data_IF_672659470635
#
_entry.id   IF_672659470635
#
_cell.length_a   1.000
_cell.length_b   1.000
_cell.length_c   1.000
_cell.angle_alpha   90.00
_cell.angle_beta   90.00
_cell.angle_gamma   90.00
#
_symmetry.space_group_name_H-M   'P 1'
#
loop_
_entity.id
_entity.type
_entity.pdbx_description
1 polymer ?
#
# COMPACT_ATOMS: atom_id res chain seq x y z
N UNK A 1 -29.87 2.88 25.84
CA UNK A 1 -29.42 1.83 26.40
C UNK A 1 -28.14 2.21 26.52
N UNK A 2 -27.33 2.17 27.98
CA UNK A 2 -26.02 2.16 28.36
C UNK A 2 -25.45 0.97 28.13
N UNK A 3 -24.30 0.27 27.75
CA UNK A 3 -23.59 -0.96 27.53
C UNK A 3 -23.17 -1.37 29.22
N UNK A 4 -23.12 -2.28 29.62
CA UNK A 4 -22.84 -2.90 31.32
C UNK A 4 -21.24 -2.75 31.01
N UNK A 5 -20.35 -2.61 31.64
CA UNK A 5 -18.98 -2.79 31.89
C UNK A 5 -18.36 -3.66 31.53
N UNK A 6 -18.88 -4.71 31.56
CA UNK A 6 -18.51 -6.65 31.42
C UNK A 6 -18.37 -6.05 29.52
N UNK A 7 -19.69 -5.62 29.19
CA UNK A 7 -19.90 -5.14 27.68
C UNK A 7 -18.67 -5.11 27.26
N UNK A 8 -18.13 -3.85 27.67
CA UNK A 8 -16.95 -3.22 26.63
C UNK A 8 -15.60 -3.59 27.13
N UNK A 9 -15.39 -4.47 28.58
CA UNK A 9 -14.50 -5.05 28.96
C UNK A 9 -14.62 -6.54 27.51
N UNK A 10 -15.63 -7.05 27.45
CA UNK A 10 -15.07 -8.30 26.09
C UNK A 10 -14.99 -7.50 25.27
N UNK A 11 -15.83 -6.58 24.42
CA UNK A 11 -15.21 -5.94 23.42
C UNK A 11 -13.90 -5.74 23.10
N UNK A 12 -13.62 -4.81 23.97
CA UNK A 12 -12.03 -4.74 24.30
C UNK A 12 -11.21 -5.83 24.05
N UNK A 13 -11.36 -6.92 24.82
CA UNK A 13 -10.31 -8.02 24.72
C UNK A 13 -10.43 -8.91 23.46
N UNK A 14 -11.77 -8.65 22.83
CA UNK A 14 -11.60 -9.24 21.31
C UNK A 14 -11.19 -8.21 20.58
N UNK A 15 -11.09 -6.78 20.39
CA UNK A 15 -10.40 -6.14 19.67
C UNK A 15 -9.33 -6.16 19.58
N UNK A 16 -8.71 -6.11 20.86
CA UNK A 16 -7.34 -6.71 21.10
C UNK A 16 -6.61 -7.72 20.89
N UNK A 17 -7.11 -9.29 20.56
CA UNK A 17 -6.95 -10.20 20.08
C UNK A 17 -7.37 -10.46 18.83
N UNK A 18 -8.17 -9.59 18.47
CA UNK A 18 -8.29 -9.46 16.63
C UNK A 18 -7.10 -8.63 15.95
N UNK A 19 -6.58 -7.66 16.61
CA UNK A 19 -5.81 -7.05 16.07
C UNK A 19 -3.95 -7.87 15.73
N UNK A 20 -3.89 -9.01 16.96
CA UNK A 20 -2.72 -9.84 16.43
C UNK A 20 -2.78 -10.75 15.04
N UNK A 21 -4.23 -11.29 14.79
CA UNK A 21 -4.57 -11.76 13.13
C UNK A 21 -4.46 -10.60 11.92
N UNK A 22 -4.86 -9.30 12.25
CA UNK A 22 -5.08 -8.37 11.34
C UNK A 22 -3.83 -8.04 11.10
N UNK A 23 -2.54 -7.85 11.96
CA UNK A 23 -1.05 -7.45 11.38
C UNK A 23 -0.65 -8.68 10.82
N UNK A 24 -0.88 -10.09 11.23
CA UNK A 24 0.01 -10.78 10.35
C UNK A 24 -0.84 -11.06 8.93
N UNK A 25 -2.13 -10.71 8.86
CA UNK A 25 -2.60 -10.91 7.23
C UNK A 25 -2.24 -9.35 7.04
N UNK A 26 -1.96 -8.27 7.33
CA UNK A 26 -1.52 -7.31 6.68
C UNK A 26 0.28 -7.44 6.46
N UNK A 27 0.88 -8.10 7.04
CA UNK A 27 2.35 -8.13 6.69
C UNK A 27 2.14 -9.52 5.53
N UNK A 28 1.77 -10.23 5.93
CA UNK A 28 1.01 -11.16 4.10
C UNK A 28 0.85 -10.92 3.33
N UNK A 29 -0.06 -9.60 3.22
CA UNK A 29 -0.68 -9.06 1.48
C UNK A 29 0.58 -8.63 1.13
N UNK A 30 0.97 -7.05 1.99
CA UNK A 30 2.58 -6.29 1.50
C UNK A 30 3.24 -7.19 1.14
N UNK A 31 4.06 -8.28 1.63
CA UNK A 31 5.11 -9.58 1.56
C UNK A 31 4.42 -10.06 0.02
N UNK A 32 3.01 -10.67 0.30
CA UNK A 32 2.87 -11.28 -1.44
C UNK A 32 2.50 -10.72 -2.56
N UNK A 33 2.83 -9.19 -2.32
CA UNK A 33 2.90 -8.09 -3.36
C UNK A 33 4.26 -7.01 -3.56
N UNK A 34 5.54 -8.13 -2.68
CA UNK A 34 6.97 -7.66 -3.01
C UNK A 34 7.15 -6.30 -2.10
N UNK A 35 6.31 -6.16 -1.19
CA UNK A 35 6.72 -4.51 -0.54
C UNK A 35 6.99 -5.15 1.05
N UNK A 36 8.09 -4.17 1.99
CA UNK A 36 7.84 -3.73 2.72
C UNK A 36 7.16 -3.09 3.82
N UNK A 37 6.65 -2.66 3.21
CA UNK A 37 5.58 -1.56 4.04
C UNK A 37 4.10 -1.51 3.34
N UNK A 38 3.34 -1.83 4.50
CA UNK A 38 1.94 -1.89 4.63
C UNK A 38 1.18 -0.52 3.67
N UNK A 39 0.03 -0.44 2.89
CA UNK A 39 -0.54 0.37 1.94
C UNK A 39 -1.86 0.06 2.30
N UNK A 40 -2.43 0.83 1.73
CA UNK A 40 -4.03 1.01 1.81
C UNK A 40 -5.21 0.05 1.22
N UNK A 41 -4.50 -0.76 0.56
CA UNK A 41 -4.55 -1.84 -0.53
C UNK A 41 -4.83 -2.81 -0.13
N UNK A 42 -3.69 -3.42 1.19
CA UNK A 42 -3.66 -3.93 2.64
C UNK A 42 -4.71 -4.33 3.48
N UNK A 43 -4.91 -3.09 3.81
CA UNK A 43 -5.86 -2.87 4.48
C UNK A 43 -7.66 -3.09 3.84
N UNK A 44 -7.64 -2.45 2.90
CA UNK A 44 -8.80 -2.84 2.05
C UNK A 44 -9.31 -4.07 1.93
N UNK A 45 -7.79 -4.82 1.32
CA UNK A 45 -7.76 -6.66 1.12
C UNK A 45 -8.33 -7.22 2.33
N UNK A 46 -7.74 -6.94 3.48
CA UNK A 46 -8.19 -7.37 4.90
C UNK A 46 -9.76 -7.64 5.16
N UNK A 47 -10.44 -6.41 4.90
CA UNK A 47 -12.04 -6.50 4.36
C UNK A 47 -12.59 -7.06 3.38
N UNK A 48 -11.99 -7.90 2.76
CA UNK A 48 -12.69 -8.78 1.91
C UNK A 48 -13.92 -9.55 2.30
N UNK A 49 -13.75 -10.03 3.40
CA UNK A 49 -15.09 -10.85 3.70
C UNK A 49 -16.43 -10.24 4.07
N UNK A 50 -16.35 -9.04 3.74
CA UNK A 50 -17.49 -7.75 4.15
C UNK A 50 -17.40 -6.80 3.01
N UNK A 51 -18.28 -7.18 2.00
CA UNK A 51 -18.94 -6.09 0.94
C UNK A 51 -18.69 -5.41 1.07
N UNK A 52 -19.60 -4.62 1.94
CA UNK A 52 -20.36 -3.52 2.27
C UNK A 52 -19.10 -2.57 2.70
N UNK A 53 -18.02 -3.16 3.74
CA UNK A 53 -16.79 -2.47 4.17
C UNK A 53 -16.05 -2.40 3.94
N UNK A 54 -15.82 -3.13 2.97
CA UNK A 54 -14.57 -3.19 1.80
C UNK A 54 -14.73 -1.66 1.20
N UNK A 55 -16.09 -2.01 0.29
CA UNK A 55 -16.62 -0.24 -0.24
C UNK A 55 -16.35 0.57 0.60
N UNK A 56 -16.90 0.79 1.92
CA UNK A 56 -16.99 2.00 2.64
C UNK A 56 -15.86 2.36 2.93
N UNK A 57 -14.26 1.31 3.03
CA UNK A 57 -13.18 1.58 2.91
C UNK A 57 -12.08 2.22 1.72
N UNK A 58 -12.80 1.95 0.65
CA UNK A 58 -12.41 2.23 -0.81
C UNK A 58 -12.99 3.72 -0.98
N UNK A 59 -14.30 4.17 -0.52
CA UNK A 59 -14.49 5.36 -0.18
C UNK A 59 -13.83 6.37 0.15
N UNK A 60 -13.57 6.18 1.67
CA UNK A 60 -12.64 6.71 3.06
C UNK A 60 -11.11 6.77 2.39
N UNK A 61 -10.86 6.03 1.91
CA UNK A 61 -9.35 6.16 1.04
C UNK A 61 -9.20 7.31 -0.17
N UNK A 62 -10.57 7.21 -1.17
CA UNK A 62 -10.11 8.38 -2.09
C UNK A 62 -10.21 9.48 -1.56
N UNK A 63 -11.62 9.65 -0.62
CA UNK A 63 -11.37 11.01 0.21
C UNK A 63 -10.33 11.53 0.53
N UNK A 64 -9.16 10.65 1.16
CA UNK A 64 -8.27 10.81 1.75
C UNK A 64 -7.23 11.36 0.80
N UNK A 65 -7.56 10.53 -0.89
CA UNK A 65 -6.40 11.03 -1.27
C UNK A 65 -6.84 12.44 -1.88
N UNK A 66 -8.41 12.78 -2.17
CA UNK A 66 -8.64 14.04 -2.64
C UNK A 66 -8.71 15.17 -1.62
N UNK A 67 -8.20 15.37 -0.89
CA UNK A 67 -7.94 16.22 0.99
C UNK A 67 -6.42 16.84 0.54
N UNK A 68 -5.94 15.51 0.27
CA UNK A 68 -4.26 16.12 0.45
C UNK A 68 -3.91 16.77 -0.55
N UNK A 69 -3.32 18.26 0.02
CA UNK A 69 -2.62 19.19 -1.02
C UNK A 69 -2.05 18.55 -1.65
N UNK A 70 -2.11 18.75 -3.16
CA UNK A 70 -1.19 18.38 -4.67
C UNK A 70 0.20 19.12 -4.13
N UNK A 71 0.82 18.67 -3.11
CA UNK A 71 2.17 19.38 -3.02
C UNK A 71 3.13 18.89 -4.25
N UNK A 72 2.88 17.97 -5.10
CA UNK A 72 4.16 17.26 -6.02
C UNK A 72 4.09 17.22 -7.40
N UNK A 73 2.79 18.01 -7.99
CA UNK A 73 2.53 18.66 -9.27
C UNK A 73 3.12 19.45 -9.92
N UNK A 74 4.09 20.15 -9.19
CA UNK A 74 4.94 21.15 -9.74
C UNK A 74 6.34 20.85 -10.08
N UNK A 75 6.90 19.47 -9.65
CA UNK A 75 8.39 19.38 -10.49
C UNK A 75 8.68 18.78 -11.04
N UNK A 76 8.43 19.66 -12.61
CA UNK A 76 9.49 18.94 -13.88
C UNK A 76 8.75 18.66 -14.91
N UNK A 77 8.38 19.34 -15.45
CA UNK A 77 8.26 19.78 -17.37
C UNK A 77 9.01 20.72 -17.61
N UNK A 78 10.04 20.09 -17.46
CA UNK A 78 11.35 20.59 -17.83
C UNK A 78 13.17 19.37 -17.94
N UNK A 79 13.34 18.41 -19.10
CA UNK A 79 14.29 18.77 -20.07
C UNK A 79 13.78 17.31 -21.19
N UNK A 80 12.98 17.82 -22.31
CA UNK A 80 13.33 17.21 -23.68
C UNK A 80 14.53 18.07 -24.12
N UNK A 81 15.31 16.62 -24.20
CA UNK A 81 16.57 16.91 -25.74
C UNK A 81 17.49 15.89 -25.51
N UNK A 82 17.61 14.65 -26.64
CA UNK A 82 18.38 13.83 -26.90
C UNK A 82 20.07 13.80 -26.05
N UNK A 83 20.31 12.48 -25.42
CA UNK A 83 21.75 12.04 -26.24
C UNK A 83 21.53 10.87 -26.64
N UNK A 84 21.82 9.73 -28.54
CA UNK A 84 21.59 8.95 -29.03
C UNK A 84 22.98 8.46 -29.34
N UNK A 85 24.04 7.78 -28.82
CA UNK A 85 24.99 6.90 -29.03
C UNK A 85 25.56 6.59 -28.13
N UNK A 86 26.49 5.19 -28.28
CA UNK A 86 27.52 4.37 -27.89
C UNK A 86 27.02 3.27 -27.33
N UNK A 87 26.47 2.04 -27.39
CA UNK A 87 26.61 1.20 -26.37
C UNK A 87 26.66 0.31 -27.97
N UNK A 88 27.26 0.71 -28.83
CA UNK A 88 27.76 -0.88 -29.88
C UNK A 88 29.52 -0.78 -29.71
N UNK A 89 30.11 -1.16 -28.76
CA UNK A 89 31.38 -1.73 -28.32
C UNK A 89 31.50 -3.17 -27.44
N UNK A 90 30.66 -3.95 -28.01
CA UNK A 90 30.86 -5.38 -27.07
C UNK A 90 30.83 -6.17 -27.64
N UNK A 91 31.86 -6.16 -29.35
CA UNK A 91 32.06 -7.20 -30.25
C UNK A 91 33.43 -7.20 -30.63
N UNK A 92 34.17 -6.35 -30.10
CA UNK A 92 35.79 -6.90 -30.60
C UNK A 92 36.76 -7.49 -29.68
N UNK A 93 36.31 -8.29 -28.46
CA UNK A 93 37.50 -8.63 -27.37
C UNK A 93 37.44 -10.01 -26.96
N UNK A 94 37.37 -10.76 -28.14
CA UNK A 94 36.92 -12.65 -28.04
C UNK A 94 37.71 -13.07 -29.32
N UNK A 95 38.54 -12.51 -29.70
CA UNK A 95 39.16 -12.86 -30.68
C UNK A 95 41.18 -12.92 -31.16
N UNK A 96 41.41 -11.88 -29.46
CA UNK A 96 43.44 -12.11 -29.58
C UNK A 96 43.22 -12.01 -28.38
N UNK A 97 43.41 -13.20 -27.22
CA UNK A 97 44.04 -13.97 -26.49
C UNK A 97 44.16 -15.48 -26.14
#
# INVERSE_FOLDING_TARGET
MQPSESIVACISNLAFNYVEHLAKDLELFAHHAGRKLVNTEDVILAAHRNENLSLSLRTFCNDLKAKEPQSERKRKKASRKEDKATTSALETAELLR
#
